data_IF_789041064825
#
_entry.id   IF_789041064825
#
_cell.length_a   1.000
_cell.length_b   1.000
_cell.length_c   1.000
_cell.angle_alpha   90.00
_cell.angle_beta   90.00
_cell.angle_gamma   90.00
#
_symmetry.space_group_name_H-M   'P 1'
#
loop_
_entity.id
_entity.type
_entity.pdbx_description
1 polymer ?
#
# COMPACT_ATOMS: atom_id res chain seq x y z
N UNK A 1 -14.20 14.64 14.69
CA UNK A 1 -13.02 13.54 14.02
C UNK A 1 -14.32 12.62 13.82
N UNK A 2 -14.00 12.15 12.43
CA UNK A 2 -14.84 11.06 11.36
C UNK A 2 -13.97 9.66 11.35
N UNK A 3 -14.70 8.65 11.31
CA UNK A 3 -14.35 7.25 10.83
C UNK A 3 -14.22 7.18 9.55
N UNK A 4 -12.68 6.46 9.18
CA UNK A 4 -12.02 6.54 7.83
C UNK A 4 -11.88 5.03 7.76
N UNK A 5 -12.11 3.94 6.67
CA UNK A 5 -12.02 2.96 6.30
C UNK A 5 -10.50 2.61 5.25
N UNK A 6 -9.65 1.82 5.43
CA UNK A 6 -9.04 1.84 4.36
C UNK A 6 -9.02 -0.21 4.23
N UNK A 7 -8.10 -0.46 3.34
CA UNK A 7 -7.59 -2.13 3.14
C UNK A 7 -6.94 -2.57 3.59
N UNK A 8 -6.62 -3.10 4.18
CA UNK A 8 -5.29 -3.78 4.82
C UNK A 8 -5.10 -5.57 4.17
N UNK A 9 -3.48 -5.63 3.84
CA UNK A 9 -3.38 -6.87 2.81
C UNK A 9 -2.53 -6.71 1.67
N UNK A 10 -2.01 -8.03 0.38
CA UNK A 10 -1.75 -7.35 -0.10
C UNK A 10 -2.44 -8.41 -1.38
N UNK A 11 -2.92 -8.07 -2.71
CA UNK A 11 -3.42 -8.73 -3.33
C UNK A 11 -2.35 -9.51 -3.91
N UNK A 12 -2.39 -10.94 -4.32
CA UNK A 12 -1.50 -11.53 -5.17
C UNK A 12 -2.05 -12.57 -6.16
N UNK A 13 -1.75 -12.91 -7.64
CA UNK A 13 -1.80 -13.34 -8.51
C UNK A 13 -0.82 -14.88 -8.51
N UNK A 14 -1.37 -15.59 -9.50
CA UNK A 14 -2.46 -16.01 -10.00
C UNK A 14 -3.84 -16.72 -8.77
N UNK A 15 -4.77 -16.60 -9.51
CA UNK A 15 -5.82 -17.59 -9.39
C UNK A 15 -7.54 -17.13 -8.70
N UNK A 16 -8.08 -17.68 -7.61
CA UNK A 16 -9.02 -16.75 -6.97
C UNK A 16 -8.59 -15.32 -6.14
N UNK A 17 -9.28 -14.11 -5.87
CA UNK A 17 -9.01 -13.16 -5.20
C UNK A 17 -8.25 -13.78 -3.63
N UNK A 18 -7.13 -13.44 -3.55
CA UNK A 18 -6.15 -14.03 -2.55
C UNK A 18 -5.56 -12.80 -2.16
N UNK A 19 -6.04 -12.59 -0.89
CA UNK A 19 -5.18 -11.37 -0.12
C UNK A 19 -4.04 -11.98 1.05
N UNK A 20 -3.03 -11.07 1.04
CA UNK A 20 -1.77 -11.77 2.02
C UNK A 20 -1.87 -10.72 3.63
N UNK A 21 -2.11 -11.21 4.13
CA UNK A 21 -2.02 -9.80 5.37
C UNK A 21 -1.29 -10.54 6.71
N UNK A 22 -0.26 -10.75 7.18
CA UNK A 22 1.00 -11.11 8.56
C UNK A 22 0.66 -12.25 8.27
N UNK A 23 1.55 -12.63 7.21
CA UNK A 23 1.71 -14.21 6.68
C UNK A 23 0.65 -15.23 6.18
N UNK A 24 -0.53 -14.85 6.46
CA UNK A 24 -2.01 -15.36 6.17
C UNK A 24 -2.52 -15.11 5.01
N UNK A 25 -3.24 -15.85 4.42
CA UNK A 25 -3.60 -16.26 3.09
C UNK A 25 -5.48 -15.77 3.64
N UNK A 26 -5.91 -14.88 3.00
CA UNK A 26 -7.23 -14.68 2.85
C UNK A 26 -8.10 -15.07 1.59
N UNK A 27 -8.89 -15.88 1.21
CA UNK A 27 -9.96 -15.89 0.08
C UNK A 27 -10.89 -15.02 -0.04
N UNK A 28 -11.50 -14.44 -1.00
CA UNK A 28 -12.17 -13.63 -0.80
C UNK A 28 -13.00 -13.80 -1.96
N UNK A 29 -14.40 -13.79 -1.33
CA UNK A 29 -16.13 -14.19 -2.07
C UNK A 29 -16.99 -13.10 -2.49
N UNK A 30 -17.65 -13.40 -3.43
CA UNK A 30 -18.78 -12.65 -3.73
C UNK A 30 -18.47 -10.75 -3.79
N UNK A 31 -19.08 -9.85 -2.91
CA UNK A 31 -18.56 -8.11 -3.01
C UNK A 31 -17.37 -7.90 -2.25
N UNK A 32 -16.92 -8.90 -1.66
CA UNK A 32 -15.52 -8.56 -0.96
C UNK A 32 -14.49 -8.63 -1.37
N UNK A 33 -14.57 -8.96 -2.87
CA UNK A 33 -13.07 -8.36 -3.43
C UNK A 33 -13.15 -6.66 -3.81
N UNK A 34 -14.58 -6.68 -4.74
CA UNK A 34 -14.71 -5.01 -4.70
C UNK A 34 -14.79 -4.51 -3.92
N UNK A 35 -15.17 -4.32 -2.54
CA UNK A 35 -14.96 -3.58 -1.80
C UNK A 35 -14.09 -3.03 -1.29
N UNK A 36 -12.60 -4.40 -0.82
CA UNK A 36 -11.80 -4.40 -0.57
C UNK A 36 -10.52 -3.62 -1.89
N UNK A 37 -10.64 -3.92 -2.72
CA UNK A 37 -9.76 -2.76 -4.29
C UNK A 37 -10.62 -1.55 -3.97
N UNK A 38 -11.83 -1.52 -4.03
CA UNK A 38 -12.18 -0.05 -3.76
C UNK A 38 -11.12 0.58 -2.54
N UNK A 39 -11.21 0.17 -1.51
CA UNK A 39 -10.89 0.44 -0.46
C UNK A 39 -9.24 0.64 -0.51
N UNK A 40 -8.49 -0.27 -1.14
CA UNK A 40 -7.12 -0.09 -1.68
C UNK A 40 -6.27 1.15 -2.18
N UNK A 41 -5.43 1.97 -1.31
CA UNK A 41 -5.25 3.34 -1.97
C UNK A 41 -5.74 4.16 -0.84
N UNK A 42 -7.11 3.76 -0.71
CA UNK A 42 -8.05 5.12 -0.41
C UNK A 42 -8.46 4.82 0.96
N UNK A 43 -9.12 5.77 1.50
CA UNK A 43 -9.95 5.99 3.10
C UNK A 43 -11.04 6.91 2.74
N UNK A 44 -12.08 6.12 2.84
CA UNK A 44 -13.39 6.13 2.73
C UNK A 44 -13.91 6.32 4.24
N UNK A 45 -14.76 7.58 4.32
CA UNK A 45 -16.15 7.39 5.24
C UNK A 45 -17.12 6.15 4.81
N UNK A 46 -17.78 5.69 6.33
CA UNK A 46 -19.03 4.38 5.80
C UNK A 46 -19.99 4.42 5.16
N UNK A 47 -20.48 5.96 4.92
CA UNK A 47 -21.80 6.53 3.97
C UNK A 47 -21.28 6.60 2.29
N UNK A 48 -19.64 6.63 2.08
CA UNK A 48 -19.10 6.93 0.62
C UNK A 48 -19.02 5.06 0.14
N UNK A 49 -18.63 4.10 0.93
CA UNK A 49 -17.91 2.67 1.15
C UNK A 49 -19.26 2.39 -0.46
N UNK A 50 -20.53 2.64 -0.27
CA UNK A 50 -21.51 1.96 -0.84
C UNK A 50 -21.89 2.89 -2.00
N UNK A 51 -22.06 3.97 -2.10
CA UNK A 51 -21.99 5.27 -4.00
C UNK A 51 -21.16 4.84 -4.55
N UNK A 52 -19.44 4.11 -3.73
CA UNK A 52 -18.45 4.06 -4.54
C UNK A 52 -18.37 2.90 -5.42
N UNK A 53 -18.90 1.33 -4.54
CA UNK A 53 -19.37 0.36 -4.87
C UNK A 53 -20.42 -0.04 -6.62
N UNK A 54 -21.32 1.12 -6.58
CA UNK A 54 -22.31 0.97 -7.17
C UNK A 54 -21.93 1.24 -8.34
N UNK A 55 -21.04 3.10 -8.16
CA UNK A 55 -20.35 3.56 -9.09
C UNK A 55 -20.03 2.78 -9.97
N UNK A 56 -18.58 1.79 -9.56
CA UNK A 56 -17.82 0.56 -10.17
C UNK A 56 -18.61 -0.57 -10.65
N UNK A 57 -19.63 -0.82 -10.31
CA UNK A 57 -20.98 -1.82 -10.63
C UNK A 57 -21.25 -1.20 -11.93
N UNK A 58 -21.87 -0.16 -11.85
CA UNK A 58 -22.65 0.29 -13.05
C UNK A 58 -21.55 0.27 -14.13
N UNK A 59 -19.90 1.20 -14.01
CA UNK A 59 -18.89 1.25 -14.15
C UNK A 59 -18.47 -0.68 -15.29
N UNK A 60 -18.39 -1.47 -14.71
CA UNK A 60 -17.91 -2.48 -14.87
C UNK A 60 -18.87 -3.39 -15.31
N UNK A 61 -20.04 -3.17 -15.84
CA UNK A 61 -20.96 -4.11 -15.85
C UNK A 61 -21.45 -5.51 -15.11
N UNK A 62 -20.78 -5.24 -13.87
CA UNK A 62 -21.24 -6.15 -12.82
C UNK A 62 -22.36 -6.31 -12.18
N UNK A 63 -22.45 -7.73 -11.21
CA UNK A 63 -23.79 -7.61 -10.75
C UNK A 63 -23.97 -6.32 -9.61
N UNK A 64 -25.41 -6.15 -9.50
CA UNK A 64 -26.07 -4.82 -8.92
C UNK A 64 -25.58 -5.41 -7.18
N UNK A 65 -25.07 -4.67 -6.66
CA UNK A 65 -24.76 -5.47 -5.02
C UNK A 65 -25.42 -4.31 -4.11
N UNK A 66 -26.29 -4.83 -3.65
CA UNK A 66 -26.73 -3.67 -2.25
C UNK A 66 -26.49 -3.28 -1.32
N UNK A 67 -26.84 -2.68 -0.84
CA UNK A 67 -26.57 -1.66 0.46
C UNK A 67 -26.34 -2.41 1.50
N UNK A 68 -26.99 -3.90 1.97
CA UNK A 68 -26.67 -4.62 2.99
C UNK A 68 -25.96 -5.80 2.77
N UNK A 69 -25.89 -5.79 1.28
CA UNK A 69 -24.45 -6.67 1.35
C UNK A 69 -23.16 -5.98 1.41
N UNK A 70 -23.41 -4.82 0.89
CA UNK A 70 -21.97 -3.97 1.25
C UNK A 70 -21.78 -3.96 2.70
N UNK A 71 -22.80 -3.87 3.55
CA UNK A 71 -22.43 -3.34 5.20
C UNK A 71 -22.15 -4.40 5.56
N UNK A 72 -22.71 -5.94 5.00
CA UNK A 72 -22.90 -7.34 5.69
C UNK A 72 -20.89 -7.51 5.15
N UNK A 73 -20.65 -7.37 3.86
CA UNK A 73 -18.84 -7.56 3.19
C UNK A 73 -18.48 -6.80 4.23
N UNK A 74 -18.84 -5.21 4.15
CA UNK A 74 -17.46 -4.26 5.27
C UNK A 74 -17.26 -4.56 6.79
N UNK A 75 -18.33 -5.30 7.58
CA UNK A 75 -18.41 -5.77 9.01
C UNK A 75 -17.26 -7.28 8.60
N UNK A 76 -17.53 -8.18 7.71
CA UNK A 76 -16.68 -9.54 7.79
C UNK A 76 -15.31 -9.04 7.72
N UNK A 77 -15.17 -8.03 6.36
CA UNK A 77 -13.94 -7.76 6.29
C UNK A 77 -12.71 -7.33 7.15
N UNK A 78 -13.74 -6.38 8.53
CA UNK A 78 -13.13 -5.91 9.39
C UNK A 78 -13.13 -7.06 10.54
N UNK A 79 -14.05 -7.91 10.78
CA UNK A 79 -13.58 -9.08 11.73
C UNK A 79 -12.55 -10.01 11.15
N UNK A 80 -12.02 -9.90 9.97
CA UNK A 80 -11.29 -10.60 8.95
C UNK A 80 -9.52 -9.97 9.32
N UNK A 81 -9.70 -8.64 9.84
CA UNK A 81 -8.66 -7.57 10.24
C UNK A 81 -8.03 -7.27 8.51
N UNK A 82 -9.09 -7.38 7.49
CA UNK A 82 -8.30 -7.27 6.09
C UNK A 82 -9.00 -5.54 5.49
N UNK A 83 -9.74 -5.14 6.30
CA UNK A 83 -10.11 -3.38 6.64
C UNK A 83 -10.05 -3.04 8.16
N UNK A 84 -9.61 -1.58 8.27
CA UNK A 84 -9.12 -1.26 9.62
C UNK A 84 -9.89 -0.03 9.36
N UNK A 85 -10.87 0.50 10.57
CA UNK A 85 -11.25 1.54 11.03
C UNK A 85 -10.23 2.47 11.55
N UNK A 86 -10.21 3.72 11.32
CA UNK A 86 -9.51 4.74 12.18
C UNK A 86 -10.13 6.03 12.31
N UNK A 87 -10.38 6.67 13.03
CA UNK A 87 -10.52 8.11 13.57
C UNK A 87 -9.53 8.85 13.24
N UNK A 88 -9.98 10.44 12.55
CA UNK A 88 -9.32 10.65 11.93
C UNK A 88 -9.75 12.58 11.56
N UNK A 89 -9.57 13.57 10.96
CA UNK A 89 -9.98 14.72 10.98
C UNK A 89 -10.54 14.97 9.03
N UNK A 90 -9.43 14.18 8.60
CA UNK A 90 -9.62 13.69 7.21
C UNK A 90 -8.95 12.65 6.64
N UNK A 91 -8.76 12.22 5.34
CA UNK A 91 -8.33 11.09 4.47
C UNK A 91 -6.94 11.06 4.65
N UNK A 92 -6.28 12.39 4.23
CA UNK A 92 -4.96 12.39 4.24
C UNK A 92 -4.29 12.47 5.28
N UNK A 93 -5.00 12.85 7.06
CA UNK A 93 -4.61 12.29 8.29
C UNK A 93 -4.55 10.86 8.72
N UNK A 94 -5.94 10.60 8.12
CA UNK A 94 -5.94 8.81 7.97
C UNK A 94 -4.97 8.34 8.06
N UNK A 95 -4.74 8.47 6.39
CA UNK A 95 -3.41 7.66 5.56
C UNK A 95 -2.10 8.05 6.49
N UNK A 96 -1.67 9.65 6.77
CA UNK A 96 -0.57 9.62 7.49
C UNK A 96 -0.34 8.61 8.84
N UNK A 97 -1.58 9.02 9.90
CA UNK A 97 -1.71 7.85 11.15
C UNK A 97 -2.01 6.73 11.26
N UNK A 98 -2.27 5.80 10.19
CA UNK A 98 -2.16 4.54 9.54
C UNK A 98 -0.52 4.17 9.34
N UNK A 99 -0.01 5.07 8.30
CA UNK A 99 1.63 4.52 7.67
C UNK A 99 2.50 4.86 8.44
N UNK A 100 1.99 5.66 9.64
CA UNK A 100 2.79 5.83 10.16
C UNK A 100 3.74 4.40 11.06
N UNK A 101 2.58 4.07 11.68
CA UNK A 101 2.30 2.75 12.25
C UNK A 101 2.14 1.17 11.80
N UNK A 102 2.50 1.12 10.44
CA UNK A 102 2.42 0.28 9.14
C UNK A 102 3.85 -0.85 9.17
N UNK A 103 3.73 -1.66 9.03
CA UNK A 103 4.35 -2.45 8.45
C UNK A 103 3.91 -2.71 6.78
N UNK A 104 4.69 -1.98 5.55
CA UNK A 104 4.03 -1.88 4.18
C UNK A 104 4.74 -2.75 3.56
N UNK A 105 4.11 -3.52 2.08
CA UNK A 105 5.10 -4.12 1.62
C UNK A 105 4.96 -3.61 0.07
N UNK A 106 5.41 -3.73 -0.90
CA UNK A 106 5.50 -3.76 -2.16
C UNK A 106 3.95 -4.60 -2.77
N UNK A 107 3.02 -3.70 -3.41
CA UNK A 107 2.15 -4.73 -4.63
C UNK A 107 3.16 -5.55 -6.14
N UNK A 108 1.80 -6.55 -6.28
CA UNK A 108 1.61 -7.36 -7.26
C UNK A 108 1.78 -5.87 -8.24
N UNK A 109 1.53 -5.00 -8.67
CA UNK A 109 1.71 -4.10 -9.00
C UNK A 109 3.21 -3.71 -9.85
N UNK A 110 3.68 -3.43 -8.40
CA UNK A 110 4.53 -3.08 -8.14
C UNK A 110 5.85 -4.28 -9.07
N UNK A 111 5.78 -5.57 -8.93
CA UNK A 111 6.03 -6.08 -9.58
C UNK A 111 5.77 -6.72 -11.03
N UNK A 112 4.37 -6.08 -11.24
CA UNK A 112 3.65 -6.40 -12.76
C UNK A 112 4.62 -4.88 -13.62
N UNK A 113 4.98 -3.90 -12.93
CA UNK A 113 5.35 -3.00 -13.50
C UNK A 113 6.91 -3.72 -13.46
N UNK A 114 7.52 -3.97 -15.07
CA UNK A 114 8.56 -5.26 -15.86
C UNK A 114 9.50 -5.61 -14.75
N UNK A 115 8.89 -6.43 -13.69
CA UNK A 115 10.10 -6.44 -12.96
C UNK A 115 10.76 -7.35 -13.69
N UNK A 116 12.18 -7.09 -13.11
CA UNK A 116 13.18 -8.22 -13.14
C UNK A 116 13.72 -8.73 -14.30
N UNK A 117 13.45 -8.86 -15.56
CA UNK A 117 14.07 -8.66 -16.59
C UNK A 117 14.66 -8.04 -17.49
N UNK A 118 13.72 -7.15 -17.38
CA UNK A 118 14.57 -5.56 -17.61
C UNK A 118 16.06 -5.00 -16.72
N UNK A 119 15.55 -5.32 -15.89
CA UNK A 119 16.65 -5.24 -14.28
C UNK A 119 17.55 -5.76 -14.45
N UNK A 120 17.64 -7.32 -14.91
CA UNK A 120 18.36 -7.98 -15.27
C UNK A 120 19.11 -8.32 -16.53
N UNK A 121 18.19 -7.64 -17.48
CA UNK A 121 19.20 -7.54 -19.05
C UNK A 121 20.31 -5.97 -18.35
N UNK A 122 19.82 -4.99 -17.73
CA UNK A 122 20.65 -3.89 -17.72
C UNK A 122 21.98 -4.59 -17.02
N UNK A 123 22.08 -5.70 -16.61
CA UNK A 123 23.37 -5.72 -16.40
C UNK A 123 24.16 -6.67 -17.23
N UNK A 124 23.26 -7.25 -18.21
CA UNK A 124 24.07 -7.48 -19.03
C UNK A 124 23.70 -8.97 -20.22
N UNK A 125 22.81 -8.32 -20.99
CA UNK A 125 23.35 -8.29 -22.49
C UNK A 125 21.98 -7.68 -23.65
N UNK A 126 22.19 -7.52 -25.10
CA UNK A 126 22.07 -6.85 -25.42
C UNK A 126 20.17 -6.06 -26.04
N UNK A 127 19.60 -5.24 -25.79
CA UNK A 127 18.59 -4.86 -26.33
C UNK A 127 18.45 -3.42 -25.98
N UNK A 128 18.45 -2.19 -26.81
CA UNK A 128 18.13 -1.18 -26.30
C UNK A 128 16.48 -0.54 -25.13
N UNK A 129 17.09 -0.18 -24.33
CA UNK A 129 16.27 -0.11 -22.82
C UNK A 129 15.40 1.42 -23.02
N UNK A 130 16.08 2.49 -24.04
CA UNK A 130 15.87 3.55 -23.82
C UNK A 130 14.68 4.26 -23.98
N UNK A 131 13.70 3.85 -24.57
CA UNK A 131 12.15 4.21 -25.26
C UNK A 131 11.69 4.00 -23.55
N UNK A 132 11.24 3.07 -23.26
CA UNK A 132 10.34 2.49 -21.94
C UNK A 132 10.99 3.15 -20.69
N UNK A 133 12.01 3.67 -20.54
CA UNK A 133 13.10 4.04 -19.63
C UNK A 133 12.56 5.89 -19.59
N UNK A 134 12.40 6.40 -20.73
CA UNK A 134 11.92 7.70 -20.55
C UNK A 134 10.42 7.86 -19.84
N UNK A 135 9.76 7.13 -20.57
CA UNK A 135 8.44 7.36 -19.98
C UNK A 135 8.24 6.89 -18.11
N UNK A 136 9.28 6.23 -17.71
CA UNK A 136 9.24 5.46 -16.72
C UNK A 136 10.27 6.30 -15.99
N UNK A 137 10.81 6.96 -15.96
CA UNK A 137 11.65 8.40 -15.50
C UNK A 137 10.85 9.62 -15.54
N UNK A 138 9.70 9.88 -16.28
CA UNK A 138 8.58 10.95 -16.22
C UNK A 138 8.04 10.69 -15.39
N UNK A 139 7.52 9.39 -14.80
CA UNK A 139 6.43 8.87 -13.99
C UNK A 139 6.99 8.73 -12.40
N UNK A 140 8.22 8.56 -12.00
CA UNK A 140 8.67 8.35 -11.29
C UNK A 140 9.55 8.85 -10.72
N UNK A 141 10.69 9.59 -9.64
CA UNK A 141 11.75 10.00 -9.30
C UNK A 141 12.47 8.72 -8.74
N UNK A 142 13.31 9.24 -8.95
CA UNK A 142 14.90 7.72 -8.35
C UNK A 142 14.36 7.58 -6.89
N UNK A 143 14.35 8.30 -5.80
CA UNK A 143 14.24 8.38 -4.67
C UNK A 143 12.67 7.40 -4.21
N UNK A 144 11.59 7.37 -5.58
CA UNK A 144 10.50 6.76 -4.80
C UNK A 144 10.85 5.32 -5.37
N UNK A 145 11.46 4.57 -6.80
CA UNK A 145 11.97 3.79 -7.12
C UNK A 145 13.22 3.02 -5.92
N UNK A 146 14.16 3.88 -4.97
CA UNK A 146 14.76 3.22 -4.23
C UNK A 146 13.69 2.83 -3.13
N UNK A 147 12.87 3.32 -2.89
CA UNK A 147 12.48 3.37 -1.60
C UNK A 147 11.46 2.11 -1.73
N UNK A 148 11.13 2.22 -2.97
CA UNK A 148 9.75 0.38 -2.98
C UNK A 148 10.39 -0.66 -3.13
N UNK A 149 12.51 -0.56 -3.50
CA UNK A 149 13.36 -1.62 -3.31
C UNK A 149 13.31 -1.70 -1.77
N UNK A 150 13.87 -0.18 -1.28
CA UNK A 150 13.86 -0.71 0.33
C UNK A 150 12.66 -1.61 0.78
N UNK A 151 11.31 -1.39 0.22
CA UNK A 151 10.22 -1.73 1.24
C UNK A 151 9.51 -3.36 1.07
N UNK A 152 10.53 -3.40 -0.06
CA UNK A 152 10.32 -4.99 -0.51
C UNK A 152 11.53 -6.00 0.40
N UNK A 153 12.24 -5.56 0.73
CA UNK A 153 13.33 -6.10 2.06
C UNK A 153 12.93 -6.00 3.46
N UNK A 154 12.46 -4.77 3.45
CA UNK A 154 12.15 -4.57 5.16
C UNK A 154 10.94 -3.20 4.93
N UNK A 155 9.75 -3.46 5.09
CA UNK A 155 8.24 -2.93 5.47
C UNK A 155 7.79 -2.13 6.84
N UNK A 156 8.84 -2.12 7.79
CA UNK A 156 8.12 -1.54 8.92
C UNK A 156 8.71 0.27 9.02
N UNK A 157 7.76 0.92 8.86
CA UNK A 157 7.60 2.20 8.26
C UNK A 157 8.22 2.98 9.48
N UNK A 158 7.93 2.51 10.88
CA UNK A 158 8.45 3.30 12.09
C UNK A 158 9.81 3.27 12.27
N UNK A 159 10.72 2.38 11.71
CA UNK A 159 11.67 2.36 11.46
C UNK A 159 12.41 3.31 10.52
N UNK A 160 12.20 3.44 9.68
CA UNK A 160 12.25 4.67 8.50
C UNK A 160 12.17 6.20 9.00
N UNK A 161 11.11 6.26 10.05
CA UNK A 161 10.82 7.47 10.84
C UNK A 161 12.05 7.38 11.50
N UNK A 162 12.43 6.60 12.48
CA UNK A 162 13.08 6.67 13.00
C UNK A 162 14.73 6.92 12.79
N UNK A 163 14.79 6.38 11.72
CA UNK A 163 15.85 6.53 10.96
C UNK A 163 16.09 8.02 10.25
N UNK A 164 14.85 8.61 9.81
CA UNK A 164 15.17 10.06 9.36
C UNK A 164 15.18 10.86 10.32
N UNK A 165 14.62 10.34 11.53
CA UNK A 165 14.78 11.52 12.62
C UNK A 165 16.51 11.23 12.98
N UNK A 166 17.18 10.54 12.52
CA UNK A 166 18.52 10.59 13.00
C UNK A 166 19.34 9.51 13.26
N UNK A 167 18.27 8.39 13.77
CA UNK A 167 18.78 7.19 14.23
C UNK A 167 18.55 6.33 13.35
N UNK A 168 20.08 6.05 12.35
CA UNK A 168 20.29 5.12 11.70
C UNK A 168 20.03 3.88 11.83
N UNK A 169 21.00 3.82 13.50
CA UNK A 169 21.72 2.43 13.38
C UNK A 169 20.00 1.38 13.83
N UNK A 170 19.14 2.32 13.96
CA UNK A 170 18.17 1.05 13.92
C UNK A 170 17.45 0.17 12.42
N UNK A 171 18.38 1.02 11.73
CA UNK A 171 17.94 0.42 10.19
C UNK A 171 19.19 -0.96 10.16
N UNK A 172 18.40 -2.15 9.70
CA UNK A 172 19.38 -2.93 9.58
C UNK A 172 20.38 -3.11 8.74
N UNK A 173 21.91 -3.76 9.14
CA UNK A 173 23.03 -3.52 8.10
C UNK A 173 23.17 -3.23 6.68
N UNK A 174 21.93 -4.44 6.27
CA UNK A 174 22.13 -4.72 4.87
C UNK A 174 22.00 -3.45 4.03
N UNK A 175 21.12 -2.05 4.49
CA UNK A 175 20.84 -1.37 4.32
C UNK A 175 21.53 -0.08 4.19
N UNK A 176 23.30 -0.15 4.64
CA UNK A 176 23.77 1.06 4.82
C UNK A 176 24.25 1.24 3.13
N UNK A 177 24.07 1.00 2.49
CA UNK A 177 24.45 1.47 0.86
C UNK A 177 23.56 1.70 0.71
N UNK A 178 22.13 2.63 1.13
CA UNK A 178 21.25 3.42 1.10
C UNK A 178 21.07 4.59 1.64
N UNK A 179 22.07 4.66 2.74
CA UNK A 179 22.24 5.79 3.23
C UNK A 179 21.74 7.29 3.41
N UNK A 180 23.40 7.57 1.66
CA UNK A 180 23.03 8.73 1.34
C UNK A 180 21.77 9.38 0.61
N UNK A 181 21.28 7.82 0.06
CA UNK A 181 19.55 8.66 -0.53
C UNK A 181 18.83 8.83 0.42
N UNK A 182 18.57 8.13 1.52
CA UNK A 182 18.20 8.04 2.97
C UNK A 182 18.23 9.42 3.55
N UNK A 183 19.07 9.92 3.81
CA UNK A 183 19.68 11.41 4.13
C UNK A 183 18.94 12.46 3.38
N UNK A 184 18.54 12.17 2.24
CA UNK A 184 17.78 13.01 1.19
C UNK A 184 16.33 13.16 1.73
N UNK A 185 16.01 12.18 2.50
CA UNK A 185 14.49 12.39 3.48
C UNK A 185 14.27 13.37 4.72
N UNK A 186 13.73 13.88 4.75
CA UNK A 186 12.82 14.62 6.08
C UNK A 186 11.65 13.91 6.06
N UNK A 187 11.05 13.44 7.13
CA UNK A 187 9.67 13.19 7.88
C UNK A 187 8.51 13.13 6.79
N UNK A 188 8.66 14.67 6.55
CA UNK A 188 7.04 14.96 5.99
C UNK A 188 7.32 14.11 4.15
N UNK A 189 8.66 14.25 3.48
CA UNK A 189 8.33 14.02 2.39
C UNK A 189 8.77 12.35 2.25
N UNK A 190 9.42 11.72 3.09
CA UNK A 190 8.90 10.72 3.63
C UNK A 190 7.76 9.95 3.52
N UNK A 191 6.69 10.22 4.62
CA UNK A 191 5.44 10.59 4.83
C UNK A 191 4.54 10.66 3.45
N UNK A 192 4.97 12.19 2.91
CA UNK A 192 4.17 12.31 1.39
C UNK A 192 4.58 11.20 0.45
N UNK A 193 5.98 10.92 0.35
CA UNK A 193 6.42 9.75 -0.81
C UNK A 193 5.41 8.64 -0.62
N UNK A 194 5.33 8.08 0.76
CA UNK A 194 4.39 6.97 1.34
C UNK A 194 3.22 6.84 1.11
N UNK A 195 2.65 8.02 1.00
CA UNK A 195 1.74 8.14 0.69
C UNK A 195 0.72 8.23 -0.23
N UNK A 196 1.45 8.47 -1.54
CA UNK A 196 1.54 8.58 -2.79
C UNK A 196 1.83 7.30 -3.17
N UNK A 197 2.40 6.59 -2.82
CA UNK A 197 2.90 4.97 -3.14
C UNK A 197 1.80 4.68 -2.43
N UNK A 198 1.23 4.74 -2.01
CA UNK A 198 0.05 4.42 -1.20
C UNK A 198 -1.46 4.07 -1.91
N UNK A 199 -1.37 5.80 -2.06
CA UNK A 199 -2.65 6.16 -2.93
C UNK A 199 -2.84 5.15 -4.33
N UNK A 200 -1.29 5.42 -5.22
CA UNK A 200 -1.13 4.91 -6.56
C UNK A 200 -1.10 3.37 -6.48
N UNK A 201 -1.51 2.37 -5.29
CA UNK A 201 -1.79 1.37 -4.72
C UNK A 201 0.25 0.08 -5.16
N UNK A 202 0.89 1.18 -5.24
CA UNK A 202 2.19 0.54 -5.35
C UNK A 202 2.56 -0.17 -3.79
N UNK A 203 1.91 0.39 -2.67
CA UNK A 203 2.29 -0.53 -1.34
C UNK A 203 1.10 -0.95 -1.00
N UNK A 204 1.04 -2.15 -0.22
CA UNK A 204 0.18 -2.68 0.79
C UNK A 204 0.35 -2.80 2.34
N UNK A 205 -0.52 -2.24 3.06
CA UNK A 205 -0.47 -2.15 4.29
C UNK A 205 -0.78 -3.54 4.68
N UNK A 206 0.42 -4.39 5.31
CA UNK A 206 0.30 -5.57 5.64
C UNK A 206 0.03 -5.66 7.29
N UNK A 207 0.18 -4.87 7.71
CA UNK A 207 -0.47 -4.82 9.23
C UNK A 207 -0.23 -3.67 9.92
N UNK A 208 -0.75 -3.24 10.98
CA UNK A 208 -0.78 -1.90 11.63
C UNK A 208 -0.85 -2.36 12.91
N UNK A 209 0.26 -2.10 13.19
CA UNK A 209 0.97 -1.93 14.96
C UNK A 209 0.17 -1.11 15.79
N UNK A 210 -0.47 -1.57 16.49
CA UNK A 210 -1.19 -1.14 18.01
C UNK A 210 0.26 -0.43 18.99
N UNK A 211 -0.32 0.46 19.05
CA UNK A 211 0.96 1.28 20.47
C UNK A 211 0.36 0.50 21.23
N UNK A 212 1.69 -0.37 22.17
CA UNK A 212 0.91 -0.50 23.64
C UNK A 212 0.65 0.66 24.08
N UNK A 213 -0.12 0.50 24.75
CA UNK A 213 -1.05 1.09 25.77
C UNK A 213 -0.07 0.76 26.97
N UNK A 214 1.19 1.14 27.25
CA UNK A 214 1.69 1.17 28.61
C UNK A 214 0.84 1.81 29.53
N UNK A 215 -0.11 0.59 30.64
CA UNK A 215 -0.73 1.30 31.54
C UNK A 215 -0.04 1.91 32.39
#
# INVERSE_FOLDING_TARGET
>A
MEEFYTAIGIKRNPGSFCVVSQGERFSLYRAEPLLWTILQGRFLKKDEIYPEMYAKCLNGQMEKIGEEEAAYCLRRLINRRLVIKIPAEDSMDAQRKILQRSVVAPTDLAGSLPASSLFRKAFGESGRVSAHDKTWQKRWEHRERTLLKMLSIFGEVPKYLEAVGGSWEVMPTRFAKYREEFETFDTETFLSTLGRLHRERMIGILAVQEKEVSG
#
